data_IF_406079608844
#
_entry.id   IF_406079608844
#
_cell.length_a   1.000
_cell.length_b   1.000
_cell.length_c   1.000
_cell.angle_alpha   90.00
_cell.angle_beta   90.00
_cell.angle_gamma   90.00
#
_symmetry.space_group_name_H-M   'P 1'
#
loop_
_entity.id
_entity.type
_entity.pdbx_description
1 polymer ?
#
# COMPACT_ATOMS: atom_id res chain seq x y z
N UNK A 1 -56.75 -7.45 0.89
CA UNK A 1 -55.97 -8.44 0.96
C UNK A 1 -54.79 -7.91 -0.65
N UNK A 2 -53.58 -8.65 -0.50
CA UNK A 2 -52.28 -8.52 -1.44
C UNK A 2 -51.93 -6.84 -2.33
N UNK A 3 -50.59 -6.90 -1.24
CA UNK A 3 -49.24 -7.25 -1.61
C UNK A 3 -49.11 -7.70 -2.84
N UNK A 4 -48.00 -6.73 -3.42
CA UNK A 4 -46.97 -6.97 -4.47
C UNK A 4 -45.68 -6.03 -4.27
N UNK A 5 -44.95 -6.96 -3.46
CA UNK A 5 -43.76 -6.43 -3.69
C UNK A 5 -42.57 -6.57 -4.78
N UNK A 6 -42.39 -5.12 -5.80
CA UNK A 6 -41.23 -5.14 -6.93
C UNK A 6 -40.13 -5.34 -5.94
N UNK A 7 -39.47 -6.06 -5.87
CA UNK A 7 -38.33 -6.11 -5.52
C UNK A 7 -37.40 -5.78 -6.79
N UNK A 8 -36.85 -4.61 -6.95
CA UNK A 8 -35.82 -3.96 -7.61
C UNK A 8 -34.52 -4.73 -8.00
N UNK A 9 -34.19 -5.99 -8.94
CA UNK A 9 -33.54 -6.57 -9.24
C UNK A 9 -32.06 -5.80 -8.59
N UNK A 10 -31.32 -6.63 -7.37
CA UNK A 10 -29.72 -6.54 -7.81
C UNK A 10 -29.36 -5.99 -8.63
N UNK A 11 -28.82 -4.54 -9.11
CA UNK A 11 -28.02 -3.94 -10.53
C UNK A 11 -26.59 -5.58 -10.20
N UNK A 12 -26.67 -6.20 -11.38
CA UNK A 12 -25.38 -7.33 -11.51
C UNK A 12 -23.79 -6.19 -11.61
N UNK A 13 -23.03 -6.53 -10.69
CA UNK A 13 -21.53 -5.65 -10.40
C UNK A 13 -21.03 -5.75 -11.79
N UNK A 14 -20.77 -4.68 -12.39
CA UNK A 14 -20.32 -3.92 -13.52
C UNK A 14 -19.30 -5.02 -13.71
N UNK A 15 -18.30 -5.90 -14.83
CA UNK A 15 -17.48 -6.10 -14.62
C UNK A 15 -15.97 -5.36 -14.26
N UNK A 16 -15.32 -6.04 -13.30
CA UNK A 16 -13.70 -5.55 -12.66
C UNK A 16 -13.17 -5.54 -13.92
N UNK A 17 -13.03 -4.08 -14.24
CA UNK A 17 -12.15 -3.98 -15.38
C UNK A 17 -10.73 -4.41 -14.63
N UNK A 18 -9.75 -4.79 -16.26
CA UNK A 18 -8.57 -5.62 -16.09
C UNK A 18 -7.30 -4.87 -14.99
N UNK A 19 -7.64 -3.44 -14.95
CA UNK A 19 -7.15 -2.65 -13.99
C UNK A 19 -7.19 -3.00 -12.45
N UNK A 20 -8.10 -3.05 -11.90
CA UNK A 20 -8.47 -3.89 -10.49
C UNK A 20 -8.04 -5.43 -10.47
N UNK A 21 -7.57 -6.18 -11.55
CA UNK A 21 -7.11 -7.34 -11.77
C UNK A 21 -5.59 -7.17 -11.65
N UNK A 22 -4.90 -6.03 -11.85
CA UNK A 22 -3.73 -6.01 -11.72
C UNK A 22 -3.34 -5.26 -10.26
N UNK A 23 -4.20 -4.77 -9.68
CA UNK A 23 -4.27 -4.17 -8.13
C UNK A 23 -4.19 -5.05 -7.11
N UNK A 24 -5.36 -6.08 -7.87
CA UNK A 24 -5.39 -6.96 -7.10
C UNK A 24 -3.88 -8.36 -6.62
N UNK A 25 -3.59 -8.06 -8.02
CA UNK A 25 -2.42 -8.77 -8.04
C UNK A 25 -0.59 -8.63 -7.60
N UNK A 26 -0.70 -7.45 -7.59
CA UNK A 26 0.19 -6.51 -6.59
C UNK A 26 -0.02 -6.83 -5.07
N UNK A 27 -1.29 -6.48 -4.29
CA UNK A 27 -1.41 -6.69 -3.28
C UNK A 27 -1.09 -8.30 -2.67
N UNK A 28 -1.71 -8.86 -3.88
CA UNK A 28 -1.83 -10.49 -3.67
C UNK A 28 0.13 -10.91 -3.54
N UNK A 29 0.46 -10.47 -4.58
CA UNK A 29 2.40 -10.49 -4.48
C UNK A 29 2.96 -10.03 -3.13
N UNK A 30 2.61 -8.79 -2.93
CA UNK A 30 3.14 -8.20 -1.49
C UNK A 30 2.76 -9.26 -0.27
N UNK A 31 1.83 -9.88 -0.10
CA UNK A 31 1.48 -10.48 1.15
C UNK A 31 2.06 -12.22 0.58
N UNK A 32 1.67 -12.51 -0.27
CA UNK A 32 2.56 -13.98 -1.01
C UNK A 32 4.42 -13.59 -0.56
N UNK A 33 4.88 -11.95 -0.82
CA UNK A 33 6.74 -11.74 -0.52
C UNK A 33 6.90 -11.69 0.79
N UNK A 34 6.12 -11.43 1.47
CA UNK A 34 5.80 -10.98 2.82
C UNK A 34 5.70 -12.15 3.75
N UNK A 35 4.95 -13.18 2.87
CA UNK A 35 4.60 -14.36 4.06
C UNK A 35 6.05 -14.61 4.93
N UNK A 36 5.73 -14.95 6.27
CA UNK A 36 6.15 -15.60 7.14
C UNK A 36 6.90 -14.42 7.81
N UNK A 37 7.08 -13.41 7.79
CA UNK A 37 7.47 -11.59 7.95
C UNK A 37 6.58 -11.27 9.27
N UNK A 38 7.15 -10.73 10.46
CA UNK A 38 6.00 -10.29 11.46
C UNK A 38 5.82 -8.87 11.01
N UNK A 39 4.91 -8.71 9.99
CA UNK A 39 4.72 -7.53 9.32
C UNK A 39 3.17 -7.78 8.95
N UNK A 40 2.46 -6.64 9.49
CA UNK A 40 0.90 -6.35 8.83
C UNK A 40 1.26 -5.65 7.62
N UNK A 41 0.32 -5.62 6.39
CA UNK A 41 0.18 -4.57 4.87
C UNK A 41 -1.17 -4.26 5.27
N UNK A 42 -0.98 -2.74 5.40
CA UNK A 42 -1.90 -1.63 5.35
C UNK A 42 -2.34 -0.86 4.58
N UNK A 43 -3.97 -0.63 4.03
CA UNK A 43 -3.92 0.14 2.71
C UNK A 43 -3.99 0.99 2.45
N UNK A 44 -4.28 1.90 1.85
CA UNK A 44 -3.81 3.79 1.41
C UNK A 44 -4.19 4.71 2.93
N UNK A 45 -2.89 5.01 3.44
CA UNK A 45 -2.58 5.65 4.94
C UNK A 45 -1.86 6.65 4.41
N UNK A 46 -2.33 7.85 5.47
CA UNK A 46 -1.43 8.98 5.19
C UNK A 46 -0.42 9.11 6.36
N UNK A 47 0.88 8.98 6.25
CA UNK A 47 2.01 9.03 7.50
C UNK A 47 1.91 10.43 7.80
N UNK A 48 1.99 11.03 9.19
CA UNK A 48 1.69 12.81 9.15
C UNK A 48 3.04 13.47 10.21
N UNK A 49 3.24 14.02 10.37
CA UNK A 49 4.98 14.32 10.78
C UNK A 49 6.03 13.28 11.22
N UNK A 50 6.63 12.81 9.88
CA UNK A 50 7.38 11.59 9.94
C UNK A 50 8.74 12.32 9.23
N UNK A 51 9.77 11.92 9.63
CA UNK A 51 11.28 11.44 9.19
C UNK A 51 11.29 10.28 7.89
N UNK A 52 11.28 10.89 6.86
CA UNK A 52 10.66 9.48 5.47
C UNK A 52 12.69 9.77 4.26
N UNK A 53 13.17 8.59 4.91
CA UNK A 53 13.85 7.49 3.61
C UNK A 53 13.27 7.51 2.63
N UNK A 54 13.45 8.31 1.27
CA UNK A 54 12.61 8.62 -0.09
C UNK A 54 13.73 7.62 -0.98
N UNK A 55 13.29 6.69 -1.29
CA UNK A 55 13.97 6.26 -2.07
C UNK A 55 13.54 6.08 -3.77
N UNK A 56 14.18 7.03 -4.80
CA UNK A 56 12.96 7.02 -6.24
C UNK A 56 13.65 5.34 -7.05
N UNK A 57 12.41 5.10 -7.99
CA UNK A 57 12.83 3.86 -8.68
C UNK A 57 14.51 3.97 -9.51
N UNK A 58 14.18 2.86 -9.32
CA UNK A 58 15.57 2.18 -9.86
C UNK A 58 16.77 3.07 -9.05
N UNK A 59 16.90 3.49 -8.02
CA UNK A 59 17.40 3.82 -6.90
C UNK A 59 18.09 2.77 -6.08
N UNK A 60 19.18 2.92 -5.23
CA UNK A 60 19.62 1.55 -3.89
C UNK A 60 20.10 3.09 -2.29
N UNK A 61 20.23 4.68 -3.37
CA UNK A 61 20.06 5.19 -1.99
C UNK A 61 19.35 5.84 -2.01
N UNK A 62 18.44 6.73 -1.13
CA UNK A 62 17.23 7.12 -0.49
C UNK A 62 18.10 8.87 -0.25
N UNK A 63 16.78 9.61 -0.06
CA UNK A 63 17.08 10.93 0.58
C UNK A 63 16.26 11.09 1.93
N UNK A 64 17.06 11.78 3.42
CA UNK A 64 15.94 11.79 4.35
C UNK A 64 15.77 13.00 3.75
N UNK A 65 14.07 13.05 4.44
CA UNK A 65 13.53 13.89 4.46
C UNK A 65 12.13 14.39 5.69
N UNK A 66 11.96 15.16 5.82
CA UNK A 66 10.91 15.81 7.32
C UNK A 66 9.34 15.84 6.35
N UNK A 67 8.76 14.89 6.08
CA UNK A 67 7.18 15.25 5.78
C UNK A 67 6.03 15.16 6.77
N UNK A 68 5.54 16.59 6.71
CA UNK A 68 4.38 16.87 7.81
C UNK A 68 3.18 15.70 7.10
N UNK A 69 2.89 15.62 5.95
CA UNK A 69 2.11 14.82 5.44
C UNK A 69 2.59 13.99 3.93
N UNK A 70 2.44 12.42 4.24
CA UNK A 70 3.01 11.76 3.02
C UNK A 70 1.70 10.56 2.63
N UNK A 71 1.45 10.59 1.81
CA UNK A 71 0.39 9.70 0.84
C UNK A 71 1.03 8.55 0.85
N UNK A 72 0.70 7.17 0.98
CA UNK A 72 1.61 5.85 0.69
C UNK A 72 0.27 5.16 0.52
N UNK A 73 0.51 4.44 -0.54
CA UNK A 73 -0.66 2.84 -1.28
C UNK A 73 -0.95 1.94 -0.32
N UNK A 74 0.65 1.20 0.66
CA UNK A 74 0.72 -0.11 1.35
C UNK A 74 1.55 0.68 2.80
N UNK A 75 1.29 0.57 3.99
CA UNK A 75 1.63 1.01 4.95
C UNK A 75 2.30 -0.82 5.28
N UNK A 76 3.72 -0.87 5.69
CA UNK A 76 4.59 -1.87 6.07
C UNK A 76 4.42 -1.70 7.90
N UNK A 77 3.92 -2.64 8.56
CA UNK A 77 4.45 -2.35 9.81
C UNK A 77 4.66 -3.47 10.86
N UNK A 78 5.54 -3.46 12.09
CA UNK A 78 5.67 -4.90 12.50
C UNK A 78 4.24 -4.88 13.52
N UNK A 79 4.56 -6.33 14.01
CA UNK A 79 2.94 -6.95 13.69
C UNK A 79 3.14 -6.42 15.47
N UNK A 80 3.98 -7.03 16.55
CA UNK A 80 3.60 -6.91 17.76
C UNK A 80 4.00 -5.01 18.07
N UNK A 81 4.95 -4.64 17.77
CA UNK A 81 4.72 -2.85 18.14
C UNK A 81 3.66 -1.89 17.39
N UNK A 82 3.72 -2.67 16.31
CA UNK A 82 2.84 -1.57 15.30
C UNK A 82 4.12 -0.58 14.72
N UNK A 83 5.22 -0.53 14.74
CA UNK A 83 5.90 0.57 14.34
C UNK A 83 5.48 0.38 13.18
N UNK A 84 5.77 1.70 12.20
CA UNK A 84 5.80 1.54 10.94
C UNK A 84 7.20 1.26 10.16
N UNK A 85 7.61 0.39 9.61
CA UNK A 85 9.16 0.12 9.23
C UNK A 85 9.12 0.78 7.34
N UNK A 86 8.17 0.65 6.74
CA UNK A 86 7.84 1.30 5.15
C UNK A 86 6.78 1.72 4.68
N UNK A 87 6.87 2.68 3.51
CA UNK A 87 5.90 2.94 2.98
C UNK A 87 6.08 2.92 1.48
N UNK A 88 5.07 1.94 0.60
CA UNK A 88 4.84 2.00 -0.26
C UNK A 88 4.15 3.04 -1.41
N UNK A 89 5.01 3.61 -1.99
CA UNK A 89 4.14 4.33 -3.13
C UNK A 89 4.39 3.56 -4.34
N UNK A 90 3.23 3.37 -5.34
CA UNK A 90 3.09 2.50 -6.92
C UNK A 90 2.77 3.95 -7.76
N UNK A 91 4.31 4.44 -8.48
CA UNK A 91 4.09 5.56 -9.12
C UNK A 91 3.37 5.01 -10.80
N UNK A 92 3.10 3.94 -10.73
CA UNK A 92 2.19 4.07 -12.06
C UNK A 92 0.88 4.86 -11.91
N UNK A 93 0.95 5.31 -13.13
CA UNK A 93 -0.73 6.56 -13.21
C UNK A 93 -1.37 5.46 -13.57
N UNK A 94 -2.07 4.06 -13.17
CA UNK A 94 -3.11 3.23 -13.89
C UNK A 94 -3.54 3.06 -12.37
N UNK A 95 -2.19 2.81 -11.39
CA UNK A 95 -2.20 2.10 -9.97
C UNK A 95 -2.78 3.37 -8.64
N UNK A 96 -2.38 4.58 -9.41
CA UNK A 96 -2.56 5.60 -8.24
C UNK A 96 -3.78 6.22 -8.44
N UNK A 97 -4.93 5.96 -8.96
CA UNK A 97 -6.18 6.43 -9.64
C UNK A 97 -7.16 5.85 -8.74
N UNK A 98 -7.43 4.88 -8.04
CA UNK A 98 -8.59 4.57 -6.65
C UNK A 98 -8.14 5.46 -5.36
N UNK A 99 -7.74 6.98 -6.18
CA UNK A 99 -8.37 8.05 -4.98
C UNK A 99 -9.45 7.93 -4.33
N UNK A 100 -10.19 7.79 -4.63
CA UNK A 100 -11.94 7.40 -4.24
C UNK A 100 -11.65 6.71 -3.03
N UNK A 101 -11.07 5.92 -2.74
CA UNK A 101 -10.88 4.78 -1.36
C UNK A 101 -10.39 6.33 -0.09
N UNK A 102 -11.30 6.25 1.01
CA UNK A 102 -10.63 7.38 1.12
C UNK A 102 -9.15 6.70 2.01
N UNK A 103 -8.22 7.22 3.24
CA UNK A 103 -7.33 6.23 3.14
C UNK A 103 -7.69 6.06 4.69
N UNK A 104 -7.76 5.05 5.26
CA UNK A 104 -7.96 4.66 6.57
C UNK A 104 -7.60 5.87 7.86
N UNK A 105 -8.49 6.01 8.43
CA UNK A 105 -8.07 7.51 9.32
C UNK A 105 -7.17 6.45 10.31
N UNK A 106 -5.86 7.12 10.78
CA UNK A 106 -4.78 6.23 11.65
C UNK A 106 -5.81 6.46 13.15
N UNK A 107 -5.65 5.37 13.39
CA UNK A 107 -5.66 5.47 14.81
C UNK A 107 -4.43 6.32 15.55
N UNK A 108 -4.71 7.26 16.20
CA UNK A 108 -3.18 8.47 16.86
C UNK A 108 -2.69 7.67 17.99
N UNK A 109 -2.10 7.30 16.50
CA UNK A 109 -0.23 6.65 16.73
C UNK A 109 0.91 8.16 17.20
N UNK A 110 0.56 7.92 18.46
CA UNK A 110 1.71 9.41 18.75
C UNK A 110 2.48 9.32 18.59
N UNK A 111 4.16 10.77 18.58
CA UNK A 111 4.84 11.08 17.47
C UNK A 111 5.77 10.03 17.46
N UNK A 112 5.59 9.31 15.92
CA UNK A 112 6.81 8.58 15.71
C UNK A 112 7.95 8.78 15.06
N UNK A 113 8.62 8.91 16.11
CA UNK A 113 10.10 9.24 16.25
C UNK A 113 11.12 7.58 15.50
N UNK A 114 10.17 7.14 14.61
CA UNK A 114 10.96 6.41 13.42
C UNK A 114 11.25 6.65 11.94
N UNK A 115 12.49 6.76 11.52
CA UNK A 115 12.47 7.07 10.12
C UNK A 115 11.30 5.84 9.07
N UNK A 116 10.71 6.36 8.69
CA UNK A 116 10.11 5.25 7.60
C UNK A 116 10.93 5.52 6.08
N UNK A 117 11.11 3.81 5.70
CA UNK A 117 11.70 4.04 4.55
C UNK A 117 10.66 3.88 3.62
N UNK A 118 10.55 5.36 2.47
CA UNK A 118 9.61 4.82 1.51
C UNK A 118 10.39 3.91 -0.04
N UNK A 119 9.35 3.58 -0.44
CA UNK A 119 9.70 2.99 -1.42
C UNK A 119 8.87 3.56 -2.99
N UNK A 120 9.06 3.68 -3.76
CA UNK A 120 8.69 4.07 -4.84
C UNK A 120 8.62 2.84 -6.14
N UNK A 121 7.63 2.40 -6.13
CA UNK A 121 7.42 1.24 -6.97
C UNK A 121 6.75 1.41 -8.45
N UNK A 122 7.31 1.01 -9.42
CA UNK A 122 6.05 0.59 -10.62
C UNK A 122 5.94 -0.88 -10.60
N UNK A 123 4.66 -1.04 -10.82
CA UNK A 123 4.03 -2.40 -10.53
C UNK A 123 4.44 -3.31 -11.94
N UNK A 124 4.84 -2.68 -12.76
CA UNK A 124 4.86 -3.21 -14.43
C UNK A 124 6.22 -3.72 -14.49
N UNK A 125 7.57 -2.75 -13.23
CA UNK A 125 8.90 -3.52 -12.76
C UNK A 125 8.39 -4.52 -12.13
N UNK A 126 7.82 -4.61 -11.27
CA UNK A 126 7.67 -5.85 -10.15
C UNK A 126 6.93 -6.59 -10.63
N UNK A 127 6.44 -7.25 -11.62
CA UNK A 127 5.70 -8.55 -12.30
C UNK A 127 5.26 -9.62 -10.91
N UNK A 128 6.33 -9.98 -10.41
CA UNK A 128 6.40 -11.19 -9.79
C UNK A 128 7.00 -10.63 -8.54
N UNK A 129 6.30 -11.90 -7.75
CA UNK A 129 6.93 -11.95 -6.09
C UNK A 129 8.32 -11.95 -5.85
N UNK A 130 9.13 -12.61 -6.95
CA UNK A 130 11.06 -12.34 -6.75
C UNK A 130 11.26 -11.09 -6.87
N UNK A 131 11.25 -10.20 -7.80
CA UNK A 131 11.71 -8.84 -7.85
C UNK A 131 10.49 -7.99 -6.97
N UNK A 132 9.46 -8.42 -6.59
CA UNK A 132 9.04 -7.60 -5.20
C UNK A 132 10.15 -8.00 -4.27
N UNK A 133 9.98 -9.19 -3.76
CA UNK A 133 11.27 -9.08 -2.71
C UNK A 133 12.80 -8.41 -2.95
N UNK A 134 13.57 -8.25 -4.16
CA UNK A 134 14.50 -7.79 -4.10
C UNK A 134 13.70 -6.27 -4.42
N UNK A 135 13.10 -5.94 -4.66
CA UNK A 135 12.82 -4.81 -4.45
C UNK A 135 12.29 -4.05 -3.22
N UNK A 136 12.07 -4.81 -2.43
CA UNK A 136 11.80 -4.51 -1.13
C UNK A 136 12.79 -4.04 0.19
N UNK A 137 14.09 -5.19 -0.13
CA UNK A 137 15.52 -5.31 0.70
C UNK A 137 15.70 -4.20 1.12
N UNK A 138 15.58 -2.88 0.43
CA UNK A 138 15.78 -1.45 1.52
C UNK A 138 15.48 -1.26 2.57
N UNK A 139 14.35 -2.01 2.27
CA UNK A 139 13.06 -1.14 3.48
C UNK A 139 12.94 -2.55 4.06
N UNK A 140 12.97 -3.41 4.32
CA UNK A 140 12.53 -4.76 4.80
C UNK A 140 13.80 -6.25 4.60
N UNK A 141 14.05 -6.64 5.46
CA UNK A 141 15.15 -7.32 5.93
C UNK A 141 14.10 -8.70 5.20
N UNK A 142 14.21 -9.20 4.10
CA UNK A 142 13.78 -10.75 3.81
C UNK A 142 14.34 -11.47 3.31
#
# INVERSE_FOLDING_TARGET
MALFRRREAARSPEPRTERSRAEDRFARHLEVALRGQPLSIRGPVVLRDTQVLMIPPGQTVGTLQHHAQIRVDFELAETRTGVVVAGLVLTSRSYGRDRRRAPAPLADRGPHQAIVTVLHLDPADVPDVLLLRAALKPAVPL
#
